data_IF_504920567766
#
_entry.id   IF_504920567766
#
_cell.length_a   1.000
_cell.length_b   1.000
_cell.length_c   1.000
_cell.angle_alpha   90.00
_cell.angle_beta   90.00
_cell.angle_gamma   90.00
#
_symmetry.space_group_name_H-M   'P 1'
#
loop_
_entity.id
_entity.type
_entity.pdbx_description
1 polymer ?
#
# COMPACT_ATOMS: atom_id res chain seq x y z
N UNK A 1 -19.33 8.86 -15.13
CA UNK A 1 -18.29 8.74 -15.63
C UNK A 1 -17.23 7.19 -14.51
N UNK A 2 -17.18 6.27 -15.48
CA UNK A 2 -16.87 5.20 -14.60
C UNK A 2 -15.50 4.95 -13.75
N UNK A 3 -15.54 5.31 -12.56
CA UNK A 3 -14.52 5.57 -11.63
C UNK A 3 -13.49 5.33 -11.49
N UNK A 4 -13.36 4.14 -12.24
CA UNK A 4 -12.26 3.06 -12.38
C UNK A 4 -11.59 3.13 -13.97
N UNK A 5 -12.01 4.20 -14.57
CA UNK A 5 -11.73 4.47 -15.74
C UNK A 5 -10.33 5.64 -15.84
N UNK A 6 -10.27 6.19 -14.89
CA UNK A 6 -9.52 7.15 -14.58
C UNK A 6 -8.28 6.41 -14.27
N UNK A 7 -7.98 5.21 -13.79
CA UNK A 7 -6.61 4.44 -13.10
C UNK A 7 -6.58 3.46 -14.18
N UNK A 8 -7.37 3.05 -15.36
CA UNK A 8 -6.46 2.07 -16.57
C UNK A 8 -6.39 2.32 -17.65
N UNK A 9 -5.11 2.19 -18.45
CA UNK A 9 -4.80 2.87 -19.85
C UNK A 9 -6.73 2.37 -20.88
N UNK A 10 -7.10 3.79 -21.47
CA UNK A 10 -8.37 3.76 -22.42
C UNK A 10 -8.13 2.17 -23.22
N UNK A 11 -6.55 2.05 -23.84
CA UNK A 11 -6.52 0.63 -24.26
C UNK A 11 -6.89 -0.50 -23.33
N UNK A 12 -7.12 -0.98 -22.21
CA UNK A 12 -7.73 -1.96 -21.68
C UNK A 12 -8.91 -2.19 -21.65
N UNK A 13 -9.60 -0.74 -21.22
CA UNK A 13 -10.93 -0.40 -21.29
C UNK A 13 -11.77 -0.71 -21.89
N UNK A 14 -11.37 -0.28 -23.26
CA UNK A 14 -12.05 -1.06 -24.69
C UNK A 14 -11.87 -2.86 -24.81
N UNK A 15 -10.77 -3.06 -24.68
CA UNK A 15 -10.19 -4.68 -24.63
C UNK A 15 -11.19 -5.30 -24.04
N UNK A 16 -11.47 -4.98 -22.98
CA UNK A 16 -11.88 -5.91 -21.76
C UNK A 16 -13.03 -5.33 -21.16
N UNK A 17 -13.80 -4.73 -21.94
CA UNK A 17 -15.68 -3.85 -21.23
C UNK A 17 -16.05 -4.92 -20.23
N UNK A 18 -16.27 -5.74 -20.48
CA UNK A 18 -16.95 -7.11 -19.13
C UNK A 18 -16.41 -6.80 -17.70
N UNK A 19 -14.97 -6.94 -17.83
CA UNK A 19 -14.78 -6.82 -16.53
C UNK A 19 -14.09 -5.22 -16.09
N UNK A 20 -14.46 -4.37 -16.51
CA UNK A 20 -14.66 -2.89 -16.29
C UNK A 20 -15.48 -2.43 -15.83
N UNK A 21 -16.85 -3.51 -15.56
CA UNK A 21 -17.81 -2.73 -15.56
C UNK A 21 -17.84 -2.94 -13.70
N UNK A 22 -18.71 -1.38 -13.50
CA UNK A 22 -18.47 -1.23 -11.69
C UNK A 22 -19.19 -2.54 -11.18
N UNK A 23 -20.01 -3.33 -11.52
CA UNK A 23 -20.64 -4.44 -10.87
C UNK A 23 -19.46 -5.62 -10.37
N UNK A 24 -19.34 -5.79 -11.87
CA UNK A 24 -18.01 -6.63 -11.78
C UNK A 24 -16.91 -6.60 -11.08
N UNK A 25 -16.36 -4.96 -10.94
CA UNK A 25 -15.32 -4.59 -10.34
C UNK A 25 -15.32 -4.90 -8.61
N UNK A 26 -16.76 -4.51 -8.55
CA UNK A 26 -17.31 -4.59 -6.70
C UNK A 26 -16.99 -6.46 -6.64
N UNK A 27 -18.09 -6.64 -6.97
CA UNK A 27 -18.06 -8.41 -7.08
C UNK A 27 -16.15 -9.20 -6.80
N UNK A 28 -15.65 -8.36 -7.94
CA UNK A 28 -14.09 -9.07 -7.44
C UNK A 28 -13.63 -8.69 -6.11
N UNK A 29 -13.57 -7.26 -5.82
CA UNK A 29 -13.07 -6.89 -4.84
C UNK A 29 -13.54 -7.36 -3.42
N UNK A 30 -14.97 -7.32 -3.49
CA UNK A 30 -15.34 -8.19 -2.50
C UNK A 30 -15.13 -9.70 -2.38
N UNK A 31 -14.86 -10.46 -3.11
CA UNK A 31 -14.10 -11.95 -3.21
C UNK A 31 -13.35 -12.01 -3.11
N UNK A 32 -12.00 -11.01 -3.11
CA UNK A 32 -10.82 -10.96 -2.57
C UNK A 32 -10.92 -10.56 -1.47
N UNK A 33 -11.33 -9.87 -0.90
CA UNK A 33 -11.13 -9.58 0.98
C UNK A 33 -12.28 -10.55 1.14
N UNK A 34 -13.08 -11.37 1.01
CA UNK A 34 -13.24 -12.85 1.49
C UNK A 34 -12.74 -13.88 1.77
N UNK A 35 -11.38 -13.98 0.18
CA UNK A 35 -10.91 -15.03 0.12
C UNK A 35 -9.75 -14.19 1.45
N UNK A 36 -9.56 -13.10 1.81
CA UNK A 36 -8.68 -12.09 2.77
C UNK A 36 -8.89 -12.68 4.13
N UNK A 37 -10.08 -12.75 4.27
CA UNK A 37 -10.72 -13.35 5.30
C UNK A 37 -10.34 -14.40 5.69
N UNK A 38 -10.42 -15.43 4.89
CA UNK A 38 -10.27 -17.09 5.01
C UNK A 38 -8.63 -17.26 5.29
N UNK A 39 -7.82 -16.83 4.64
CA UNK A 39 -6.21 -16.33 5.13
C UNK A 39 -6.24 -16.02 6.57
N UNK A 40 -7.10 -15.06 7.08
CA UNK A 40 -6.74 -14.06 8.56
C UNK A 40 -7.33 -15.27 9.40
N UNK A 41 -8.07 -16.30 8.94
CA UNK A 41 -8.74 -17.08 10.49
C UNK A 41 -7.26 -18.32 10.93
N UNK A 42 -6.55 -18.55 9.66
CA UNK A 42 -5.12 -19.11 9.92
C UNK A 42 -3.92 -18.47 10.06
N UNK A 43 -3.25 -18.64 11.41
CA UNK A 43 -2.09 -17.74 11.85
C UNK A 43 -0.91 -18.15 10.84
N UNK A 44 -1.04 -19.57 10.81
CA UNK A 44 0.32 -20.35 10.25
C UNK A 44 0.38 -20.29 8.72
N UNK A 45 -0.74 -19.90 8.17
CA UNK A 45 -0.77 -19.73 6.43
C UNK A 45 0.37 -18.71 6.12
N UNK A 46 0.11 -17.27 7.04
CA UNK A 46 0.60 -16.37 7.15
C UNK A 46 1.80 -15.56 6.65
N UNK A 47 2.57 -16.18 7.49
CA UNK A 47 4.29 -16.32 7.79
C UNK A 47 4.53 -17.46 6.25
N UNK A 48 4.09 -17.92 6.03
CA UNK A 48 4.75 -18.57 4.43
C UNK A 48 4.08 -18.20 2.97
N UNK A 49 2.82 -17.60 3.16
CA UNK A 49 2.76 -16.33 2.51
C UNK A 49 3.35 -15.18 2.37
N UNK A 50 3.45 -14.62 3.23
CA UNK A 50 4.35 -13.20 3.34
C UNK A 50 6.11 -12.96 2.82
N UNK A 51 6.50 -14.61 3.32
CA UNK A 51 7.98 -15.15 2.74
C UNK A 51 7.83 -14.89 1.42
N UNK A 52 6.76 -16.23 0.93
CA UNK A 52 6.77 -16.44 -0.64
C UNK A 52 6.21 -14.96 -1.09
N UNK A 53 5.43 -13.91 -1.05
CA UNK A 53 5.10 -13.22 -1.85
C UNK A 53 6.73 -12.15 -2.25
N UNK A 54 7.67 -12.07 -0.77
CA UNK A 54 8.47 -11.59 -0.74
C UNK A 54 9.40 -12.21 -1.52
N UNK A 55 9.57 -13.23 -1.87
CA UNK A 55 10.63 -14.02 -2.53
C UNK A 55 9.69 -14.04 -3.47
N UNK A 56 8.96 -14.50 -4.32
CA UNK A 56 8.19 -14.08 -5.66
C UNK A 56 8.72 -12.99 -6.46
N UNK A 57 8.72 -12.12 -5.44
CA UNK A 57 8.21 -10.68 -5.43
C UNK A 57 10.47 -10.42 -6.01
N UNK A 58 11.31 -10.59 -5.14
CA UNK A 58 12.24 -10.36 -5.55
C UNK A 58 12.55 -11.08 -7.07
N UNK A 59 12.19 -12.38 -7.17
CA UNK A 59 12.34 -13.22 -8.63
C UNK A 59 11.93 -12.82 -8.94
N UNK A 60 10.90 -11.71 -9.12
CA UNK A 60 9.90 -11.14 -10.48
C UNK A 60 10.91 -9.92 -11.01
N UNK A 61 11.12 -9.29 -9.98
CA UNK A 61 12.49 -7.95 -10.10
C UNK A 61 13.94 -8.53 -10.90
N UNK A 62 14.06 -9.69 -10.42
CA UNK A 62 15.02 -10.60 -10.91
C UNK A 62 14.93 -10.42 -12.54
N UNK A 63 14.17 -11.29 -12.42
CA UNK A 63 13.63 -11.87 -13.69
C UNK A 63 13.38 -10.34 -15.19
N UNK A 64 12.89 -9.58 -14.31
CA UNK A 64 12.70 -7.79 -15.40
C UNK A 64 13.75 -7.44 -15.69
N UNK A 65 15.02 -7.20 -14.62
CA UNK A 65 15.89 -6.74 -14.76
C UNK A 65 16.81 -7.66 -15.80
N UNK A 66 17.02 -9.37 -15.79
CA UNK A 66 17.52 -9.91 -16.68
C UNK A 66 16.99 -9.85 -18.46
N UNK A 67 15.69 -9.58 -17.95
CA UNK A 67 14.78 -9.66 -19.65
C UNK A 67 15.13 -7.83 -20.24
N UNK A 68 15.34 -7.02 -19.18
CA UNK A 68 15.92 -5.67 -19.52
C UNK A 68 17.52 -6.08 -19.96
N UNK A 69 18.46 -6.34 -19.71
CA UNK A 69 19.69 -6.64 -20.10
C UNK A 69 19.72 -7.48 -21.46
N UNK A 70 19.29 -8.34 -21.20
CA UNK A 70 19.31 -9.49 -22.77
C UNK A 70 18.68 -8.71 -23.63
N UNK A 71 17.86 -8.39 -23.85
CA UNK A 71 17.49 -7.62 -25.10
C UNK A 71 17.60 -6.50 -25.31
N UNK A 72 18.38 -5.29 -24.59
CA UNK A 72 18.72 -3.77 -24.53
C UNK A 72 20.09 -4.03 -24.09
N UNK A 73 20.59 -3.76 -22.74
CA UNK A 73 22.47 -3.78 -22.54
C UNK A 73 22.22 -3.59 -21.10
N UNK A 74 23.13 -4.23 -20.21
CA UNK A 74 23.42 -3.55 -18.91
C UNK A 74 24.03 -2.41 -18.71
N UNK A 75 24.19 -1.58 -19.47
CA UNK A 75 25.08 -0.49 -19.39
C UNK A 75 23.47 0.66 -19.54
N UNK A 76 22.24 0.17 -20.67
CA UNK A 76 21.38 1.28 -20.59
C UNK A 76 20.69 1.03 -19.02
N UNK A 77 20.48 0.05 -18.27
CA UNK A 77 20.03 -0.54 -16.94
C UNK A 77 20.41 0.38 -16.29
N UNK A 78 21.61 -0.04 -15.84
CA UNK A 78 22.34 1.04 -14.73
C UNK A 78 22.39 2.50 -14.96
N UNK A 79 22.21 2.98 -16.08
CA UNK A 79 22.48 4.27 -16.63
C UNK A 79 20.71 5.11 -16.52
N UNK A 80 20.00 3.99 -16.67
CA UNK A 80 18.35 4.27 -16.29
C UNK A 80 18.28 4.49 -15.03
N UNK A 81 18.77 3.81 -13.62
CA UNK A 81 18.33 3.47 -12.49
C UNK A 81 19.56 4.45 -11.94
N UNK A 82 20.64 4.93 -12.40
CA UNK A 82 21.29 5.83 -11.69
C UNK A 82 20.65 7.77 -12.24
N UNK A 83 20.45 7.54 -13.39
CA UNK A 83 19.57 9.01 -14.06
C UNK A 83 18.31 9.11 -13.05
N UNK A 84 17.71 8.19 -13.10
CA UNK A 84 16.66 8.39 -12.14
C UNK A 84 16.43 8.58 -11.02
N UNK A 85 17.56 8.23 -10.04
CA UNK A 85 18.04 8.57 -8.62
C UNK A 85 18.58 9.82 -8.44
N UNK A 86 19.37 10.11 -9.46
CA UNK A 86 20.00 11.76 -9.55
C UNK A 86 19.20 13.05 -9.75
N UNK A 87 18.61 12.43 -10.94
CA UNK A 87 17.38 13.22 -11.28
C UNK A 87 16.23 13.32 -10.43
N UNK A 88 16.02 12.37 -9.61
CA UNK A 88 14.62 12.86 -8.87
C UNK A 88 15.47 13.77 -7.18
N UNK A 89 16.52 13.24 -7.35
CA UNK A 89 17.37 14.45 -5.80
C UNK A 89 17.59 15.87 -6.59
N UNK A 90 18.33 15.95 -7.38
CA UNK A 90 18.42 17.27 -8.08
C UNK A 90 17.18 18.01 -8.77
N UNK A 91 16.04 17.64 -9.06
CA UNK A 91 14.49 18.19 -9.46
C UNK A 91 14.04 17.81 -8.02
N UNK A 92 14.02 17.26 -6.62
CA UNK A 92 13.09 17.28 -5.42
C UNK A 92 12.23 18.51 -5.47
N UNK A 93 12.40 19.91 -6.09
CA UNK A 93 11.89 21.05 -5.60
C UNK A 93 10.54 20.80 -6.24
N UNK A 94 10.18 20.21 -7.83
CA UNK A 94 9.61 20.47 -8.65
C UNK A 94 8.09 19.03 -8.40
N UNK A 95 8.26 18.02 -7.07
CA UNK A 95 8.30 17.36 -6.99
C UNK A 95 7.34 17.71 -5.81
N UNK A 96 7.25 18.79 -4.89
CA UNK A 96 7.11 19.56 -3.84
C UNK A 96 6.70 20.45 -3.77
N UNK A 97 6.39 21.10 -5.00
CA UNK A 97 5.79 22.45 -5.01
C UNK A 97 6.11 22.87 -7.27
N UNK A 98 4.41 22.83 -7.46
CA UNK A 98 3.52 23.37 -7.41
C UNK A 98 2.48 21.99 -7.17
N UNK A 99 1.65 21.73 -5.83
CA UNK A 99 1.05 20.86 -5.81
C UNK A 99 -0.02 20.61 -6.86
N UNK A 100 -0.24 19.51 -7.41
CA UNK A 100 -1.23 19.28 -8.10
C UNK A 100 -2.67 18.23 -7.30
N UNK A 101 -3.53 17.74 -8.31
CA UNK A 101 -4.26 16.88 -7.92
C UNK A 101 -4.03 15.46 -7.97
N UNK A 102 -2.63 15.00 -8.52
CA UNK A 102 -2.23 13.47 -7.84
C UNK A 102 -1.38 14.17 -7.02
N UNK A 103 -0.04 14.94 -6.44
CA UNK A 103 0.20 15.15 -5.06
C UNK A 103 -0.59 14.66 -4.50
N UNK A 104 -1.75 15.64 -4.33
CA UNK A 104 -3.18 15.38 -2.93
C UNK A 104 -3.50 14.31 -2.81
N UNK A 105 -3.71 13.67 -4.07
CA UNK A 105 -4.29 12.25 -3.50
C UNK A 105 -3.10 11.03 -3.06
N UNK A 106 -1.86 11.13 -3.12
CA UNK A 106 -0.89 10.75 -2.80
C UNK A 106 -0.75 10.89 -1.79
N UNK A 107 -0.68 12.54 -1.20
CA UNK A 107 -0.69 12.69 0.40
C UNK A 107 -1.87 12.45 1.41
N UNK A 108 -3.27 12.43 0.88
CA UNK A 108 -4.00 11.58 1.38
C UNK A 108 -3.87 10.12 1.78
N UNK A 109 -3.64 9.50 0.63
CA UNK A 109 -3.57 8.24 0.42
C UNK A 109 -2.39 7.94 1.26
N UNK A 110 -0.98 7.90 1.43
CA UNK A 110 0.06 7.91 2.49
C UNK A 110 -0.14 8.12 3.94
N UNK A 111 -1.16 9.13 4.17
CA UNK A 111 -1.47 9.54 5.54
C UNK A 111 -2.75 8.47 5.58
N UNK A 112 -3.52 8.39 5.30
CA UNK A 112 -4.68 7.22 5.64
C UNK A 112 -4.03 5.93 6.08
N UNK A 113 -2.78 5.19 5.14
CA UNK A 113 -2.19 4.42 5.28
C UNK A 113 -1.49 4.48 6.56
N UNK A 114 -0.57 5.49 7.03
CA UNK A 114 0.57 5.79 8.16
C UNK A 114 -0.06 5.13 9.24
N UNK A 115 -1.09 4.69 10.02
CA UNK A 115 -1.64 4.61 10.98
C UNK A 115 -1.34 3.07 10.91
N UNK A 116 -1.90 2.52 9.80
CA UNK A 116 -1.87 0.90 9.55
C UNK A 116 -0.41 0.59 9.94
N UNK A 117 0.45 1.16 8.74
CA UNK A 117 1.72 0.78 8.51
C UNK A 117 2.39 1.02 9.62
N UNK A 118 2.33 2.31 10.36
CA UNK A 118 3.02 2.19 11.62
C UNK A 118 2.68 1.51 12.84
N UNK A 119 1.85 1.08 13.10
CA UNK A 119 1.31 0.03 14.12
C UNK A 119 1.86 -1.39 13.72
N UNK A 120 2.07 -1.64 12.69
CA UNK A 120 2.60 -2.97 12.14
C UNK A 120 4.16 -2.81 12.11
N UNK A 121 4.76 -2.05 11.41
CA UNK A 121 6.07 -1.93 11.63
C UNK A 121 6.84 -1.55 13.20
N UNK A 122 5.92 -1.01 14.17
CA UNK A 122 6.11 -0.50 15.60
C UNK A 122 6.03 -2.19 16.00
N UNK A 123 5.24 -3.32 15.58
CA UNK A 123 5.23 -4.65 16.29
C UNK A 123 6.43 -5.53 16.23
N UNK A 124 7.34 -5.18 14.95
CA UNK A 124 8.73 -6.21 14.22
C UNK A 124 9.46 -4.76 14.52
N UNK A 125 9.99 -4.62 15.04
CA UNK A 125 11.61 -3.25 15.85
C UNK A 125 12.07 -4.05 16.57
N UNK A 126 13.32 -4.62 16.56
CA UNK A 126 13.94 -5.03 17.58
C UNK A 126 14.07 -4.72 18.83
N UNK A 127 14.24 -5.30 19.57
CA UNK A 127 14.81 -4.65 20.97
C UNK A 127 16.16 -3.94 21.00
N UNK A 128 16.43 -2.47 21.37
CA UNK A 128 17.64 -2.30 21.20
C UNK A 128 17.70 -0.48 19.87
N UNK A 129 16.61 -1.28 19.14
CA UNK A 129 16.82 -0.45 17.82
C UNK A 129 16.14 1.25 18.32
N UNK A 130 17.47 2.62 17.68
CA UNK A 130 17.03 3.45 18.22
C UNK A 130 15.57 4.06 17.27
N UNK A 131 15.32 5.22 17.24
CA UNK A 131 14.13 5.54 16.30
C UNK A 131 14.97 6.07 15.37
N UNK A 132 16.09 6.54 14.96
CA UNK A 132 16.78 7.29 13.91
C UNK A 132 17.35 6.08 12.85
N UNK A 133 17.41 4.68 13.46
CA UNK A 133 18.20 3.63 13.09
C UNK A 133 16.93 3.20 12.34
N UNK A 134 15.73 3.23 12.73
CA UNK A 134 14.11 2.54 12.37
C UNK A 134 13.93 3.63 11.20
N UNK A 135 14.50 5.32 11.62
CA UNK A 135 13.92 5.94 10.33
C UNK A 135 14.40 5.64 8.87
N UNK A 136 15.88 5.43 9.39
CA UNK A 136 16.86 5.59 8.05
C UNK A 136 16.81 3.75 7.53
N UNK A 137 16.40 2.80 8.07
CA UNK A 137 16.27 1.60 7.59
C UNK A 137 14.51 1.69 6.53
N UNK A 138 13.37 2.32 7.27
CA UNK A 138 12.28 2.50 6.84
C UNK A 138 12.15 3.12 5.59
N UNK A 139 12.99 4.32 5.32
CA UNK A 139 13.54 5.32 4.35
C UNK A 139 14.36 4.59 3.14
N UNK A 140 15.40 3.69 3.47
CA UNK A 140 16.78 3.08 2.57
C UNK A 140 16.01 1.98 1.66
N UNK A 141 15.42 0.62 2.78
CA UNK A 141 15.11 -0.33 2.27
C UNK A 141 13.75 -0.34 1.18
N UNK A 142 12.86 0.28 1.27
CA UNK A 142 12.07 0.52 0.49
C UNK A 142 11.75 1.02 -0.56
N UNK A 143 12.96 2.38 -0.70
CA UNK A 143 13.36 3.18 -1.95
C UNK A 143 14.25 2.29 -2.42
N UNK A 144 15.19 1.82 -1.97
CA UNK A 144 16.06 1.09 -3.31
C UNK A 144 15.46 -0.10 -3.84
N UNK A 145 14.52 -0.90 -3.27
CA UNK A 145 13.58 -1.44 -4.17
C UNK A 145 12.72 -1.65 -5.14
N UNK A 146 12.11 -0.08 -4.72
CA UNK A 146 11.09 0.60 -5.82
C UNK A 146 12.07 1.35 -6.87
N UNK A 147 13.38 1.47 -6.35
CA UNK A 147 13.89 2.40 -7.49
C UNK A 147 14.48 1.25 -8.88
N UNK A 148 14.80 -0.13 -8.41
CA UNK A 148 15.13 -0.93 -9.48
C UNK A 148 13.82 -1.20 -9.70
N UNK A 149 13.05 -1.40 -9.29
CA UNK A 149 11.11 -1.76 -9.66
C UNK A 149 10.71 -1.45 -10.60
N UNK A 150 10.49 0.46 -10.17
CA UNK A 150 10.36 1.07 -11.65
C UNK A 150 11.10 1.52 -12.39
N UNK A 151 12.88 1.20 -12.28
CA UNK A 151 13.28 1.14 -13.71
C UNK A 151 13.11 -0.08 -14.79
N UNK A 152 12.94 -1.09 -14.17
CA UNK A 152 12.16 -2.12 -14.83
C UNK A 152 11.39 -2.11 -15.87
N UNK A 153 9.72 -1.33 -14.66
CA UNK A 153 8.74 -1.18 -15.23
C UNK A 153 8.82 0.18 -16.87
N UNK A 154 9.76 0.87 -16.29
CA UNK A 154 9.79 2.27 -17.24
C UNK A 154 10.62 1.99 -17.99
N UNK A 155 11.73 0.52 -18.34
CA UNK A 155 12.33 0.25 -19.72
C UNK A 155 11.21 -0.43 -20.51
N UNK A 156 10.09 -1.30 -19.84
CA UNK A 156 9.39 -1.99 -20.82
C UNK A 156 8.25 -0.90 -21.11
N UNK A 157 8.35 0.66 -20.49
CA UNK A 157 7.11 1.20 -21.09
C UNK A 157 7.74 2.23 -22.36
N UNK A 158 9.01 2.59 -22.26
CA UNK A 158 10.02 3.29 -23.75
C UNK A 158 9.81 2.80 -24.70
N UNK A 159 9.41 1.31 -24.69
CA UNK A 159 9.02 1.12 -26.33
C UNK A 159 8.15 0.17 -26.50
N UNK A 160 7.63 0.61 -27.65
CA UNK A 160 6.05 -0.62 -27.58
C UNK A 160 6.20 -1.33 -27.74
N UNK A 161 7.57 -2.34 -27.37
CA UNK A 161 7.80 -3.90 -26.69
C UNK A 161 6.78 -4.08 -25.80
N UNK A 162 5.96 -4.80 -26.33
CA UNK A 162 5.02 -5.76 -25.34
C UNK A 162 5.54 -6.45 -24.38
N UNK A 163 5.52 -6.17 -23.40
CA UNK A 163 5.35 -6.76 -22.09
C UNK A 163 5.98 -8.07 -22.10
N UNK A 164 6.11 -9.60 -22.21
CA UNK A 164 6.18 -11.04 -22.47
C UNK A 164 4.91 -11.34 -21.90
N UNK A 165 3.88 -12.11 -22.63
CA UNK A 165 2.80 -12.49 -22.07
C UNK A 165 3.00 -13.05 -20.59
N UNK A 166 4.07 -14.07 -20.23
CA UNK A 166 4.37 -14.70 -19.36
C UNK A 166 4.56 -14.15 -18.34
N UNK A 167 5.70 -13.05 -18.35
CA UNK A 167 5.96 -11.83 -17.30
C UNK A 167 4.95 -11.19 -16.87
N UNK A 168 4.10 -10.62 -17.32
CA UNK A 168 3.16 -10.62 -16.98
C UNK A 168 1.85 -11.03 -16.65
N UNK A 169 2.05 -12.07 -16.81
CA UNK A 169 1.00 -13.33 -16.51
C UNK A 169 1.32 -13.66 -14.75
N UNK A 170 3.38 -13.39 -14.51
CA UNK A 170 3.92 -13.67 -13.22
C UNK A 170 3.40 -12.19 -12.34
N UNK A 171 3.82 -11.03 -13.33
CA UNK A 171 3.25 -10.11 -12.49
C UNK A 171 2.05 -9.65 -11.74
N UNK A 172 0.92 -10.04 -12.68
CA UNK A 172 -0.59 -10.26 -11.99
C UNK A 172 -0.68 -11.22 -11.29
N UNK A 173 -0.29 -12.66 -10.59
CA UNK A 173 -0.49 -13.21 -9.77
C UNK A 173 0.64 -12.83 -8.76
N UNK A 174 1.74 -12.39 -8.67
CA UNK A 174 2.10 -11.77 -7.45
C UNK A 174 1.82 -10.33 -6.93
N UNK A 175 0.93 -9.71 -8.00
CA UNK A 175 0.08 -8.91 -7.50
C UNK A 175 -1.01 -9.16 -6.65
N UNK A 176 -1.93 -9.97 -7.29
CA UNK A 176 -3.19 -10.32 -6.69
C UNK A 176 -2.29 -11.17 -5.04
N UNK A 177 -1.50 -11.80 -4.96
CA UNK A 177 -0.78 -12.40 -3.97
C UNK A 177 -0.40 -10.91 -2.87
N UNK A 178 0.06 -9.78 -2.89
CA UNK A 178 0.07 -8.64 -2.49
C UNK A 178 -1.19 -8.30 -1.93
N UNK A 179 -2.08 -7.89 -2.59
CA UNK A 179 -3.30 -7.62 -2.23
C UNK A 179 -4.14 -8.68 -1.43
N UNK A 180 -3.91 -9.69 -1.62
CA UNK A 180 -4.39 -10.89 -0.48
C UNK A 180 -4.12 -10.42 0.59
N UNK A 181 -2.64 -10.82 0.85
CA UNK A 181 -1.71 -10.50 1.81
C UNK A 181 -1.96 -9.07 2.87
N UNK A 182 -1.97 -7.98 2.03
CA UNK A 182 -2.68 -6.58 2.47
C UNK A 182 -3.53 -6.54 2.98
N UNK A 183 -4.73 -7.15 2.57
CA UNK A 183 -6.06 -7.10 2.97
C UNK A 183 -6.25 -8.12 4.24
N UNK A 184 -5.35 -9.15 4.23
CA UNK A 184 -5.41 -10.20 5.36
C UNK A 184 -4.70 -9.51 6.63
N UNK A 185 -3.53 -8.56 6.64
CA UNK A 185 -2.85 -8.17 7.25
C UNK A 185 -4.35 -6.53 8.23
N UNK A 186 -4.51 -6.05 7.44
CA UNK A 186 -5.60 -4.56 7.40
C UNK A 186 -6.81 -5.91 8.60
N UNK A 187 -7.17 -6.86 7.80
CA UNK A 187 -8.30 -7.33 8.70
C UNK A 187 -7.85 -7.78 10.40
N UNK A 188 -6.95 -8.36 9.92
CA UNK A 188 -5.90 -8.88 11.74
C UNK A 188 -6.25 -7.42 12.86
N UNK A 189 -5.64 -6.64 11.92
CA UNK A 189 -5.18 -5.38 12.81
C UNK A 189 -6.50 -5.14 13.01
N UNK A 190 -7.48 -4.93 12.36
CA UNK A 190 -8.74 -4.00 13.17
C UNK A 190 -9.36 -5.67 13.72
N UNK A 191 -9.31 -6.29 14.05
CA UNK A 191 -9.78 -7.59 14.52
C UNK A 191 -9.30 -7.33 16.14
N UNK A 192 -8.07 -7.02 16.10
CA UNK A 192 -7.38 -6.81 17.20
C UNK A 192 -7.69 -5.50 17.98
N UNK A 193 -7.87 -4.42 17.07
CA UNK A 193 -8.70 -3.30 17.61
C UNK A 193 -10.04 -3.54 17.88
N UNK A 194 -10.92 -4.04 16.89
CA UNK A 194 -12.26 -4.39 17.83
C UNK A 194 -12.25 -5.36 19.06
N UNK A 195 -11.64 -6.55 19.22
CA UNK A 195 -11.75 -7.16 20.23
C UNK A 195 -11.33 -5.94 21.66
N UNK A 196 -10.31 -5.24 21.63
CA UNK A 196 -10.34 -4.38 22.79
C UNK A 196 -10.84 -3.78 22.83
N UNK A 197 -11.46 -3.05 21.73
CA UNK A 197 -12.68 -1.35 22.10
C UNK A 197 -13.92 -1.98 22.62
N UNK A 198 -14.63 -3.56 22.19
CA UNK A 198 -15.96 -4.03 22.30
C UNK A 198 -15.69 -5.13 23.27
N UNK A 199 -14.79 -5.61 23.86
CA UNK A 199 -14.38 -6.60 24.79
C UNK A 199 -15.15 -8.06 24.38
N UNK A 200 -15.33 -8.31 22.85
CA UNK A 200 -15.28 -9.35 22.19
C UNK A 200 -14.36 -10.46 22.60
N UNK A 201 -14.95 -11.52 22.90
CA UNK A 201 -13.99 -12.86 23.48
C UNK A 201 -13.36 -13.48 22.68
N UNK A 202 -14.61 -13.99 21.75
CA UNK A 202 -14.24 -14.19 20.26
C UNK A 202 -13.68 -13.94 18.94
N UNK A 203 -11.92 -14.25 18.46
CA UNK A 203 -11.52 -13.51 17.17
C UNK A 203 -12.41 -13.65 16.22
N UNK A 204 -12.76 -14.93 16.33
CA UNK A 204 -13.91 -15.00 14.82
C UNK A 204 -15.17 -14.01 14.45
N UNK A 205 -15.49 -13.29 15.59
CA UNK A 205 -16.25 -12.18 15.17
C UNK A 205 -16.20 -11.15 15.15
N UNK A 206 -14.94 -10.84 15.80
CA UNK A 206 -14.35 -9.63 15.71
C UNK A 206 -13.33 -9.45 14.34
N UNK A 207 -12.98 -10.84 13.84
CA UNK A 207 -12.95 -10.42 12.16
C UNK A 207 -14.13 -10.64 11.58
N UNK A 208 -15.13 -11.27 11.52
CA UNK A 208 -15.89 -10.90 10.40
C UNK A 208 -16.31 -9.41 10.84
N UNK A 209 -16.90 -8.80 12.00
CA UNK A 209 -17.26 -7.34 12.04
C UNK A 209 -16.02 -6.44 11.38
N UNK A 210 -14.59 -6.86 11.88
CA UNK A 210 -13.91 -6.11 10.85
C UNK A 210 -13.80 -6.09 8.82
N UNK A 211 -14.50 -7.58 8.75
CA UNK A 211 -14.72 -7.42 7.00
C UNK A 211 -15.59 -6.70 6.93
N UNK A 212 -17.08 -7.12 7.47
CA UNK A 212 -18.31 -5.94 7.40
C UNK A 212 -17.79 -4.71 7.09
N UNK A 213 -16.72 -4.00 8.03
CA UNK A 213 -16.37 -2.85 8.23
C UNK A 213 -15.55 -2.59 6.94
N UNK A 214 -15.05 -3.35 6.44
CA UNK A 214 -14.23 -2.91 5.40
C UNK A 214 -15.14 -3.20 4.14
N UNK A 215 -15.89 -4.24 3.56
CA UNK A 215 -16.73 -4.09 2.49
C UNK A 215 -17.90 -2.97 2.92
N UNK A 216 -17.94 -2.46 3.68
CA UNK A 216 -19.10 -0.92 4.09
C UNK A 216 -18.15 -0.11 3.59
N UNK A 217 -17.29 -0.18 4.23
CA UNK A 217 -16.54 1.44 3.21
C UNK A 217 -15.64 1.62 1.78
N UNK A 218 -15.66 0.03 1.68
CA UNK A 218 -15.21 -0.37 0.22
C UNK A 218 -16.33 0.67 -0.49
N UNK A 219 -18.03 -0.31 -0.21
CA UNK A 219 -19.15 0.43 -1.08
C UNK A 219 -19.22 1.72 -0.80
N UNK A 220 -18.78 2.15 0.45
CA UNK A 220 -19.37 3.65 0.89
C UNK A 220 -17.83 4.99 -0.18
N UNK A 221 -16.74 4.13 -0.87
CA UNK A 221 -15.55 4.41 -1.35
C UNK A 221 -16.23 4.49 -2.57
N UNK A 222 -16.64 3.71 -3.41
CA UNK A 222 -17.12 3.69 -4.96
C UNK A 222 -18.30 3.88 -5.39
N UNK A 223 -19.05 4.15 -4.12
CA UNK A 223 -21.01 3.97 -4.63
C UNK A 223 -21.55 2.98 -4.57
N UNK A 224 -22.98 3.38 -4.62
CA UNK A 224 -23.74 1.90 -5.31
C UNK A 224 -24.07 1.64 -6.54
N UNK A 225 -23.84 3.25 -7.42
CA UNK A 225 -23.86 3.58 -8.67
C UNK A 225 -23.10 4.06 -9.44
N UNK A 226 -23.05 3.58 -10.42
CA UNK A 226 -21.17 3.74 -11.55
C UNK A 226 -21.76 5.32 -11.74
N UNK A 227 -22.66 5.99 -11.51
CA UNK A 227 -22.82 7.46 -11.75
C UNK A 227 -22.71 8.10 -10.13
N UNK A 228 -22.68 8.12 -9.02
CA UNK A 228 -22.57 8.24 -8.39
C UNK A 228 -20.93 8.06 -7.72
N UNK A 229 -19.91 9.03 -7.20
CA UNK A 229 -19.00 9.03 -6.37
C UNK A 229 -19.82 8.53 -4.82
N UNK A 230 -18.94 7.96 -4.04
CA UNK A 230 -18.94 7.63 -3.15
C UNK A 230 -18.70 8.51 -1.88
N UNK A 231 -19.77 8.38 -0.93
CA UNK A 231 -19.76 9.25 0.08
C UNK A 231 -18.30 9.81 1.21
N UNK A 232 -17.76 8.38 0.86
CA UNK A 232 -16.50 8.25 1.50
C UNK A 232 -14.86 8.84 0.22
N UNK A 233 -14.93 9.92 0.90
CA UNK A 233 -13.43 10.34 -0.38
C UNK A 233 -12.18 10.19 0.56
N UNK A 234 -11.16 9.53 0.02
CA UNK A 234 -9.81 10.49 -0.07
C UNK A 234 -9.48 10.95 1.01
N UNK A 235 -9.48 12.01 0.74
CA UNK A 235 -9.46 13.36 1.58
C UNK A 235 -10.07 13.53 2.40
N UNK A 236 -11.19 13.17 2.78
CA UNK A 236 -11.73 12.97 4.16
C UNK A 236 -11.28 11.84 5.02
N UNK A 237 -10.59 10.54 4.64
CA UNK A 237 -9.95 9.60 5.54
C UNK A 237 -8.68 10.17 5.94
N UNK A 238 -7.88 10.81 5.02
CA UNK A 238 -6.42 11.40 5.05
C UNK A 238 -6.62 12.28 5.85
N UNK A 239 -7.57 13.26 5.88
CA UNK A 239 -7.89 14.65 6.52
C UNK A 239 -8.00 13.84 8.08
N UNK A 240 -9.06 12.98 8.43
CA UNK A 240 -8.83 11.86 9.61
C UNK A 240 -7.85 11.65 10.45
N UNK A 241 -7.19 10.56 9.28
CA UNK A 241 -5.93 9.96 9.97
C UNK A 241 -4.76 11.22 10.23
N UNK A 242 -4.47 12.71 9.92
CA UNK A 242 -3.67 13.69 9.82
C UNK A 242 -3.90 13.90 11.41
N UNK A 243 -5.72 14.19 11.57
CA UNK A 243 -6.07 14.78 12.99
C UNK A 243 -6.04 13.72 14.32
N UNK A 244 -5.63 12.80 13.58
CA UNK A 244 -5.47 11.38 14.45
C UNK A 244 -3.77 11.88 15.22
N UNK A 245 -3.25 11.61 14.08
CA UNK A 245 -1.82 11.69 14.54
C UNK A 245 -1.40 12.94 15.43
N UNK A 246 -1.82 14.19 14.53
CA UNK A 246 -1.69 15.58 15.39
C UNK A 246 -2.18 15.16 17.17
N UNK A 247 -3.14 14.28 17.09
CA UNK A 247 -3.59 14.24 18.58
C UNK A 247 -3.14 13.67 19.46
N UNK A 248 -2.15 12.38 18.57
CA UNK A 248 -1.21 11.44 19.68
C UNK A 248 0.11 12.28 19.41
N UNK A 249 0.33 13.11 18.93
CA UNK A 249 1.36 13.94 19.46
C UNK A 249 1.29 15.11 20.25
N UNK A 250 0.30 15.51 20.52
CA UNK A 250 -0.04 16.57 21.03
C UNK A 250 -0.26 15.66 22.85
N UNK A 251 -0.95 14.56 22.71
CA UNK A 251 -0.75 13.56 24.33
C UNK A 251 0.66 13.78 24.51
N UNK A 252 1.66 12.91 23.47
CA UNK A 252 2.85 12.59 23.90
C UNK A 252 3.97 13.55 24.54
N UNK A 253 3.73 14.98 24.03
CA UNK A 253 4.52 16.39 24.20
C UNK A 253 3.46 16.79 25.52
N UNK A 254 2.45 16.71 25.82
CA UNK A 254 2.08 16.96 27.06
C UNK A 254 2.33 16.10 27.91
N UNK A 255 3.05 14.48 27.83
CA UNK A 255 3.15 13.57 28.92
C UNK A 255 4.28 14.02 29.38
N UNK A 256 5.35 14.31 27.85
CA UNK A 256 6.69 14.78 28.21
C UNK A 256 7.00 16.13 28.82
N UNK A 257 5.83 17.20 29.10
CA UNK A 257 5.61 18.33 29.79
C UNK A 257 5.43 17.98 31.65
N UNK A 258 4.69 16.67 31.71
CA UNK A 258 4.31 16.45 33.04
C UNK A 258 5.48 16.08 34.12
N UNK A 259 5.63 14.71 32.89
CA UNK A 259 7.24 14.33 33.36
C UNK A 259 8.15 15.01 33.74
N UNK A 260 8.80 16.02 33.16
CA UNK A 260 9.42 17.10 33.21
C UNK A 260 9.35 18.09 34.39
N UNK A 261 8.32 18.18 35.02
CA UNK A 261 7.87 18.98 35.76
C UNK A 261 7.87 18.00 37.66
N UNK A 262 7.80 16.89 37.10
CA UNK A 262 8.10 15.77 38.11
C UNK A 262 9.49 15.27 38.58
N UNK A 263 10.54 15.86 37.69
CA UNK A 263 11.59 15.50 37.77
C UNK A 263 12.82 16.65 38.40
N UNK A 264 11.65 17.25 39.03
CA UNK A 264 12.14 18.96 39.28
C UNK A 264 11.85 19.36 40.58
N UNK A 265 11.57 17.71 41.52
CA UNK A 265 10.83 18.69 42.93
C UNK A 265 11.58 17.26 43.49
N UNK A 266 12.75 16.74 43.05
CA UNK A 266 13.80 16.02 43.88
C UNK A 266 14.84 17.01 44.15
#
# INVERSE_FOLDING_TARGET
MIFFKFYFSDFSVEQYQDLFTHTTIVMITVGLLFLSTLSALKVRFIKILSYFSIFLFIVLVVIGVVLNITNKSAVLFLSTLSLGIFDYIKNIYLFVIPMNEHHQFYMFWWFSWSLMIGKFVASFVPNGMTPIGLFILMLVVPTALLAIWFTVLYLFSLEHNSVPIYYFMIMSIVGLLFIVNSFDSILRVSADLVMKSTKLKKYNYALLFSYLLLVIFFIGYTGFISSSEGFIKIDYTGTLAIFIIYYMLYNLIKQKFKRGKYCNVI
#
